data_IF_700388757363
#
_entry.id   IF_700388757363
#
_cell.length_a   1.000
_cell.length_b   1.000
_cell.length_c   1.000
_cell.angle_alpha   90.00
_cell.angle_beta   90.00
_cell.angle_gamma   90.00
#
_symmetry.space_group_name_H-M   'P 1'
#
loop_
_entity.id
_entity.type
_entity.pdbx_description
1 polymer ?
#
# COMPACT_ATOMS: atom_id res chain seq x y z
N UNK A 1 -4.43 -3.06 14.26
CA UNK A 1 -5.97 -2.69 14.30
C UNK A 1 -6.49 -1.44 15.47
N UNK A 2 -5.55 -0.71 16.08
CA UNK A 2 -5.84 0.22 17.41
C UNK A 2 -6.40 1.25 17.20
N UNK A 3 -5.54 1.71 15.92
CA UNK A 3 -5.04 3.24 15.62
C UNK A 3 -6.37 3.57 14.95
N UNK A 4 -7.01 3.11 13.96
CA UNK A 4 -8.13 3.35 12.94
C UNK A 4 -9.19 3.35 14.10
N UNK A 5 -9.02 2.72 14.98
CA UNK A 5 -10.86 2.93 16.11
C UNK A 5 -10.55 3.85 16.96
N UNK A 6 -9.72 4.96 17.14
CA UNK A 6 -9.69 6.17 18.05
C UNK A 6 -9.96 7.39 17.60
N UNK A 7 -9.96 7.58 16.07
CA UNK A 7 -10.05 8.62 15.35
C UNK A 7 -11.02 8.29 14.35
N UNK A 8 -12.31 8.47 14.06
CA UNK A 8 -13.03 8.31 12.99
C UNK A 8 -12.34 9.50 11.81
N UNK A 9 -11.54 8.91 10.56
CA UNK A 9 -11.04 10.09 9.77
C UNK A 9 -11.86 9.80 8.58
N UNK A 10 -12.38 11.39 8.57
CA UNK A 10 -13.41 12.21 8.02
C UNK A 10 -13.78 11.59 6.76
N UNK A 11 -14.64 10.98 5.96
CA UNK A 11 -14.08 10.28 4.28
C UNK A 11 -13.55 10.96 3.21
N UNK A 12 -13.62 12.24 3.30
CA UNK A 12 -12.90 13.12 2.40
C UNK A 12 -11.84 12.96 2.33
N UNK A 13 -10.88 12.96 4.07
CA UNK A 13 -9.62 13.08 4.53
C UNK A 13 -9.00 11.22 4.04
N UNK A 14 -10.01 10.60 3.73
CA UNK A 14 -9.27 9.31 4.30
C UNK A 14 -8.27 9.14 2.83
N UNK A 15 -8.85 9.64 1.52
CA UNK A 15 -7.44 9.66 -0.02
C UNK A 15 -6.62 10.19 0.49
N UNK A 16 -6.60 11.66 1.43
CA UNK A 16 -5.61 12.58 1.40
C UNK A 16 -4.33 11.20 1.97
N UNK A 17 -4.79 11.17 3.43
CA UNK A 17 -4.09 10.65 4.21
C UNK A 17 -3.50 8.91 3.91
N UNK A 18 -4.30 8.50 2.61
CA UNK A 18 -3.92 7.31 2.14
C UNK A 18 -2.78 7.48 1.56
N UNK A 19 -2.65 8.40 0.79
CA UNK A 19 -1.72 8.75 -0.33
C UNK A 19 -0.49 9.62 0.36
N UNK A 20 -0.96 10.42 1.26
CA UNK A 20 0.76 10.62 1.70
C UNK A 20 1.25 9.28 2.87
N UNK A 21 0.51 8.62 3.16
CA UNK A 21 1.12 7.25 3.84
C UNK A 21 1.78 6.54 3.03
N UNK A 22 1.32 6.15 1.80
CA UNK A 22 1.92 5.74 0.75
C UNK A 22 3.12 6.70 0.29
N UNK A 23 3.12 7.77 -0.02
CA UNK A 23 4.46 8.41 -0.37
C UNK A 23 5.27 8.64 0.82
N UNK A 24 5.11 8.81 2.36
CA UNK A 24 6.00 8.33 3.29
C UNK A 24 6.94 7.03 3.42
N UNK A 25 5.98 6.02 3.44
CA UNK A 25 6.47 4.72 3.05
C UNK A 25 7.44 4.25 2.59
N UNK A 26 7.05 4.37 0.98
CA UNK A 26 7.63 4.04 -0.02
C UNK A 26 8.95 4.85 -0.21
N UNK A 27 8.94 6.30 0.25
CA UNK A 27 10.06 6.94 0.02
C UNK A 27 11.30 6.44 1.84
N UNK A 28 10.34 5.81 2.96
CA UNK A 28 11.59 5.42 3.66
C UNK A 28 12.11 4.11 3.31
N UNK A 29 11.04 3.04 3.06
CA UNK A 29 11.95 1.94 1.98
C UNK A 29 12.75 1.64 0.98
N UNK A 30 12.37 3.21 -0.04
CA UNK A 30 13.67 3.25 -0.45
C UNK A 30 15.07 3.25 -0.07
N UNK A 31 14.90 4.41 1.04
CA UNK A 31 16.21 5.02 1.30
C UNK A 31 16.76 4.57 2.16
N UNK A 32 16.47 3.58 2.57
CA UNK A 32 16.39 3.05 4.23
C UNK A 32 18.45 1.54 4.00
N UNK A 33 18.00 1.07 2.63
CA UNK A 33 19.09 0.12 2.31
C UNK A 33 20.43 1.44 1.98
N UNK A 34 20.59 2.53 1.99
CA UNK A 34 21.57 3.33 2.31
C UNK A 34 22.81 3.63 3.61
N UNK A 35 22.21 3.58 4.47
CA UNK A 35 22.32 3.51 5.59
C UNK A 35 23.17 2.50 6.56
N UNK A 36 24.21 2.68 6.48
CA UNK A 36 25.09 1.54 7.30
C UNK A 36 25.02 1.43 8.66
N UNK A 37 24.33 2.32 9.31
CA UNK A 37 24.04 1.92 10.63
C UNK A 37 22.31 1.53 11.16
N UNK A 38 23.02 0.51 12.32
CA UNK A 38 21.51 -0.11 12.45
C UNK A 38 20.61 0.73 12.98
N UNK A 39 20.92 2.05 13.91
CA UNK A 39 19.85 3.01 14.20
C UNK A 39 19.00 3.56 13.17
N UNK A 40 19.62 4.35 12.58
CA UNK A 40 19.08 4.96 11.28
C UNK A 40 17.71 4.16 10.53
N UNK A 41 18.40 2.56 10.06
CA UNK A 41 17.88 1.86 9.00
C UNK A 41 16.34 1.74 10.22
N UNK A 42 16.36 1.17 11.21
CA UNK A 42 15.15 0.60 12.18
C UNK A 42 14.33 2.35 12.51
N UNK A 43 14.52 2.98 12.56
CA UNK A 43 14.14 4.78 12.66
C UNK A 43 13.19 4.24 10.93
N UNK A 44 14.11 4.04 9.92
CA UNK A 44 13.57 4.08 8.71
C UNK A 44 12.61 3.31 8.55
N UNK A 45 12.25 1.95 8.98
CA UNK A 45 11.93 0.68 8.65
C UNK A 45 10.56 1.19 9.81
N UNK A 46 10.45 1.74 11.09
CA UNK A 46 9.50 1.44 11.71
C UNK A 46 8.45 2.66 11.42
N UNK A 47 8.86 3.71 10.86
CA UNK A 47 7.93 4.82 10.26
C UNK A 47 7.63 4.69 8.69
N UNK A 48 8.23 3.23 7.89
CA UNK A 48 7.80 2.71 6.69
C UNK A 48 6.70 1.86 7.14
N UNK A 49 6.77 0.95 8.17
CA UNK A 49 5.93 -0.25 8.76
C UNK A 49 4.65 0.49 9.23
N UNK A 50 4.91 1.76 9.41
CA UNK A 50 3.74 2.58 10.77
C UNK A 50 2.92 2.66 9.08
N UNK A 51 3.06 3.52 8.18
CA UNK A 51 2.44 4.41 7.27
C UNK A 51 2.31 3.24 6.26
N UNK A 52 2.84 2.13 6.15
CA UNK A 52 2.57 1.03 5.39
C UNK A 52 1.16 0.30 6.18
N UNK A 53 1.14 0.32 7.47
CA UNK A 53 -0.23 -0.65 7.84
C UNK A 53 -1.36 0.39 8.04
N UNK A 54 -1.27 1.64 7.70
CA UNK A 54 -2.19 2.68 7.86
C UNK A 54 -2.37 2.67 5.95
N UNK A 55 -1.77 1.96 4.87
CA UNK A 55 -2.33 1.63 3.61
C UNK A 55 -3.20 0.09 3.42
N UNK A 56 -2.63 -0.49 4.05
CA UNK A 56 -3.65 -1.62 4.35
C UNK A 56 -4.84 -1.40 5.17
N UNK A 57 -4.68 -0.54 6.08
CA UNK A 57 -6.49 -0.20 6.87
C UNK A 57 -7.43 0.30 5.46
N UNK A 58 -6.55 1.02 4.87
CA UNK A 58 -7.65 1.66 3.83
C UNK A 58 -8.21 0.20 2.63
N UNK A 59 -6.70 0.25 2.27
CA UNK A 59 -7.25 -0.88 1.11
C UNK A 59 -8.02 -1.74 1.43
N UNK A 60 -7.50 -2.66 2.52
CA UNK A 60 -8.92 -4.32 3.13
C UNK A 60 -9.92 -3.21 3.64
N UNK A 61 -10.10 -2.56 3.77
CA UNK A 61 -11.45 -1.75 4.42
C UNK A 61 -12.46 -1.27 3.50
N UNK A 62 -11.83 -0.54 1.98
CA UNK A 62 -12.54 0.03 0.92
C UNK A 62 -12.73 -1.79 0.47
N UNK A 63 -11.63 -2.36 0.48
CA UNK A 63 -12.36 -4.04 -0.23
C UNK A 63 -13.65 -4.31 0.09
N UNK A 64 -13.49 -4.62 1.74
CA UNK A 64 -14.36 -5.06 2.44
C UNK A 64 -16.03 -4.68 1.99
N UNK A 65 -15.59 -2.93 2.24
CA UNK A 65 -16.96 -2.31 1.96
C UNK A 65 -17.60 -2.42 0.94
N UNK A 66 -16.97 -2.60 -0.45
CA UNK A 66 -17.49 -2.21 -1.62
C UNK A 66 -17.96 -3.69 -2.14
N UNK A 67 -17.12 -4.83 -1.71
CA UNK A 67 -17.40 -6.16 -1.70
C UNK A 67 -18.57 -6.66 -1.63
N UNK A 68 -19.80 -7.45 -2.39
CA UNK A 68 -21.15 -8.26 -1.65
C UNK A 68 -20.20 -9.07 -0.67
N UNK A 69 -21.00 -9.24 0.35
CA UNK A 69 -20.55 -10.85 1.59
C UNK A 69 -20.65 -11.89 0.72
N UNK A 70 -21.29 -11.97 -0.06
CA UNK A 70 -21.07 -13.60 -0.76
C UNK A 70 -19.77 -13.81 -1.42
N UNK A 71 -19.57 -12.37 -1.75
CA UNK A 71 -18.59 -12.56 -2.91
C UNK A 71 -16.58 -11.99 -2.38
N UNK A 72 -16.95 -11.57 -0.95
CA UNK A 72 -15.79 -11.30 -0.26
C UNK A 72 -14.61 -12.35 -0.60
N UNK A 73 -15.23 -13.91 -0.03
CA UNK A 73 -14.28 -14.97 -0.20
C UNK A 73 -13.34 -14.78 -1.48
N UNK A 74 -14.17 -14.80 -2.86
CA UNK A 74 -13.38 -15.22 -3.86
C UNK A 74 -12.58 -13.78 -4.36
N UNK A 75 -13.04 -12.49 -4.52
CA UNK A 75 -12.45 -11.32 -4.32
C UNK A 75 -10.98 -11.46 -3.20
N UNK A 76 -11.30 -12.09 -2.19
CA UNK A 76 -10.12 -12.19 -1.54
C UNK A 76 -8.82 -13.36 -1.63
N UNK A 77 -9.49 -14.39 -2.23
CA UNK A 77 -8.78 -15.31 -2.28
C UNK A 77 -8.12 -14.94 -4.10
N UNK A 78 -8.92 -14.42 -4.79
CA UNK A 78 -8.23 -13.61 -6.55
C UNK A 78 -7.43 -12.84 -5.60
N UNK A 79 -7.40 -11.66 -4.21
CA UNK A 79 -6.63 -10.53 -4.69
C UNK A 79 -4.93 -11.41 -3.91
N UNK A 80 -5.53 -12.57 -2.80
CA UNK A 80 -4.11 -13.40 -2.27
C UNK A 80 -3.52 -14.19 -3.21
N UNK A 81 -3.84 -14.91 -3.98
CA UNK A 81 -3.65 -15.57 -5.15
C UNK A 81 -2.36 -14.44 -6.12
N UNK A 82 -2.72 -13.51 -6.66
CA UNK A 82 -2.03 -12.67 -7.31
C UNK A 82 -0.73 -12.14 -6.47
N UNK A 83 -1.24 -11.71 -5.26
CA UNK A 83 0.02 -10.93 -4.35
C UNK A 83 1.04 -12.17 -3.97
N UNK A 84 0.25 -13.68 -3.47
CA UNK A 84 1.40 -14.42 -2.83
C UNK A 84 2.11 -15.12 -4.07
N UNK A 85 1.29 -15.42 -5.54
CA UNK A 85 2.38 -16.24 -6.44
C UNK A 85 2.82 -15.20 -7.03
N UNK A 86 3.21 -13.81 -7.07
CA UNK A 86 4.21 -13.06 -7.43
C UNK A 86 5.18 -12.61 -6.44
N UNK A 87 5.28 -13.06 -5.49
CA UNK A 87 6.59 -13.22 -4.20
C UNK A 87 7.49 -14.02 -4.83
N UNK A 88 7.21 -15.27 -5.34
CA UNK A 88 8.00 -16.40 -5.68
C UNK A 88 8.70 -16.02 -7.00
N UNK A 89 8.36 -15.47 -7.76
CA UNK A 89 8.62 -14.86 -8.92
C UNK A 89 9.81 -13.57 -8.52
N UNK A 90 9.22 -12.49 -7.78
CA UNK A 90 9.97 -11.51 -7.23
C UNK A 90 11.60 -11.81 -6.51
N UNK A 91 11.11 -13.11 -5.63
CA UNK A 91 11.92 -13.61 -5.24
C UNK A 91 13.55 -14.56 -6.29
N UNK A 92 12.89 -14.89 -6.87
CA UNK A 92 13.59 -15.47 -8.38
C UNK A 92 14.50 -14.50 -9.07
N UNK A 93 13.58 -13.83 -9.75
CA UNK A 93 14.16 -12.89 -10.37
C UNK A 93 14.83 -11.55 -9.88
N UNK A 94 14.69 -11.38 -8.44
CA UNK A 94 15.52 -10.34 -7.36
C UNK A 94 17.05 -11.04 -7.04
N UNK A 95 17.27 -12.68 -6.58
CA UNK A 95 18.14 -12.91 -6.50
C UNK A 95 19.06 -13.06 -7.82
N UNK A 96 18.49 -13.24 -9.43
CA UNK A 96 19.29 -13.73 -10.27
C UNK A 96 20.14 -12.41 -10.28
N UNK A 97 18.84 -10.73 -10.59
CA UNK A 97 19.89 -9.62 -10.35
C UNK A 97 20.85 -9.48 -9.51
N UNK A 98 19.99 -9.66 -8.13
CA UNK A 98 21.60 -9.22 -7.00
C UNK A 98 22.69 -10.08 -7.40
N UNK A 99 23.07 -10.71 -8.44
CA UNK A 99 24.12 -11.40 -8.77
C UNK A 99 25.21 -10.30 -9.27
N UNK A 100 24.23 -9.04 -10.11
CA UNK A 100 25.28 -8.29 -10.97
C UNK A 100 24.83 -6.73 -10.74
N UNK A 101 23.86 -6.48 -9.96
CA UNK A 101 24.21 -5.28 -9.14
C UNK A 101 23.32 -5.43 -7.63
N UNK A 102 24.09 -4.44 -7.31
CA UNK A 102 23.91 -3.84 -5.89
C UNK A 102 22.53 -4.16 -4.87
N UNK A 103 22.04 -4.98 -3.99
CA UNK A 103 21.01 -5.08 -3.64
C UNK A 103 20.17 -3.69 -2.87
N UNK A 104 21.04 -3.29 -2.86
CA UNK A 104 20.60 -2.02 -2.27
C UNK A 104 19.96 -0.57 -3.31
N UNK A 105 20.46 -0.95 -4.37
CA UNK A 105 20.20 -0.27 -5.97
C UNK A 105 18.61 -1.09 -6.15
N UNK A 106 18.85 -2.63 -6.16
CA UNK A 106 17.68 -2.83 -6.66
C UNK A 106 16.13 -2.71 -5.91
N UNK A 107 16.57 -2.72 -4.21
CA UNK A 107 15.46 -1.96 -3.58
C UNK A 107 14.88 -1.25 -3.32
N UNK A 108 16.21 0.26 -3.39
CA UNK A 108 15.86 1.22 -4.20
C UNK A 108 14.82 1.47 -5.65
N UNK A 109 15.01 0.60 -6.65
CA UNK A 109 14.44 1.13 -7.98
C UNK A 109 13.04 0.64 -7.80
N UNK A 110 12.96 -0.99 -6.55
CA UNK A 110 11.89 -1.41 -6.54
C UNK A 110 10.53 -0.47 -6.04
N UNK A 111 10.83 0.58 -5.05
CA UNK A 111 10.35 1.35 -4.18
C UNK A 111 10.00 2.58 -5.05
N UNK A 112 11.01 2.90 -5.69
CA UNK A 112 11.19 3.82 -6.40
C UNK A 112 10.35 4.11 -8.19
N UNK A 113 10.13 2.41 -8.29
CA UNK A 113 9.24 2.42 -8.86
C UNK A 113 7.69 2.26 -8.55
N UNK A 114 7.63 1.76 -7.39
CA UNK A 114 5.92 1.59 -6.98
C UNK A 114 5.90 3.24 -6.75
N UNK A 115 6.65 3.64 -5.86
CA UNK A 115 6.48 4.96 -5.42
C UNK A 115 5.65 5.92 -6.94
N UNK A 116 6.34 5.70 -8.32
CA UNK A 116 5.96 6.33 -9.50
C UNK A 116 4.55 5.40 -9.83
N UNK A 117 4.14 4.17 -9.62
CA UNK A 117 2.84 4.02 -10.06
C UNK A 117 1.81 4.72 -8.90
N UNK A 118 2.22 5.43 -7.98
CA UNK A 118 1.18 5.84 -7.45
C UNK A 118 0.97 7.27 -7.18
N UNK A 119 1.84 7.89 -8.46
CA UNK A 119 1.05 9.70 -8.99
C UNK A 119 0.01 9.33 -9.71
N UNK A 120 -0.06 8.62 -10.68
CA UNK A 120 -1.17 8.62 -11.51
C UNK A 120 -2.77 8.20 -10.57
N UNK A 121 -2.16 7.30 -9.77
CA UNK A 121 -3.14 6.62 -8.96
C UNK A 121 -4.07 7.91 -8.25
N UNK A 122 -2.86 8.85 -7.75
CA UNK A 122 -3.28 10.12 -6.89
C UNK A 122 -4.22 10.50 -7.87
N UNK A 123 -4.47 10.75 -9.27
CA UNK A 123 -5.10 11.28 -10.08
C UNK A 123 -6.30 10.77 -10.40
N UNK A 124 -6.44 9.57 -10.15
CA UNK A 124 -7.59 8.56 -10.73
C UNK A 124 -8.75 9.10 -9.61
N UNK A 125 -10.12 9.84 -10.34
CA UNK A 125 -11.22 9.98 -9.30
C UNK A 125 -12.05 8.31 -8.84
N UNK A 126 -11.97 7.91 -9.77
CA UNK A 126 -12.55 6.51 -9.31
C UNK A 126 -11.70 6.06 -7.82
N UNK A 127 -10.41 5.96 -8.13
CA UNK A 127 -9.72 5.63 -6.95
C UNK A 127 -9.90 6.08 -5.87
N UNK A 128 -10.16 7.62 -5.94
CA UNK A 128 -10.30 8.63 -4.91
C UNK A 128 -11.63 8.14 -4.10
N UNK A 129 -12.67 7.97 -4.98
CA UNK A 129 -14.15 7.51 -4.49
C UNK A 129 -14.05 6.23 -4.28
N UNK A 130 -13.58 5.47 -4.13
CA UNK A 130 -13.31 4.13 -3.96
C UNK A 130 -12.62 4.30 -2.23
N UNK A 131 -11.74 4.74 -2.23
CA UNK A 131 -11.25 4.86 -0.88
C UNK A 131 -11.96 6.01 0.44
N UNK A 132 -12.36 6.99 -0.21
CA UNK A 132 -13.45 7.90 0.68
C UNK A 132 -14.96 7.25 0.25
N UNK A 133 -15.06 6.17 -0.08
CA UNK A 133 -16.40 5.32 -0.05
C UNK A 133 -16.90 5.26 1.86
N UNK A 134 -18.20 5.83 1.62
CA UNK A 134 -18.93 5.65 3.25
C UNK A 134 -20.26 5.04 2.96
N UNK A 135 -20.31 4.03 3.33
CA UNK A 135 -21.48 3.30 3.50
C UNK A 135 -22.76 3.59 4.19
N UNK A 136 -23.02 4.99 5.05
CA UNK A 136 -23.75 5.26 5.87
C UNK A 136 -24.52 6.36 5.10
N UNK A 137 -23.79 6.95 3.75
CA UNK A 137 -24.04 8.10 2.64
C UNK A 137 -23.79 7.90 1.24
N UNK A 138 -23.19 7.01 1.16
CA UNK A 138 -23.02 6.55 -0.51
C UNK A 138 -23.87 4.57 -1.18
N UNK A 139 -24.31 4.85 -2.04
CA UNK A 139 -24.77 3.64 -2.24
C UNK A 139 -23.09 2.97 -3.14
N UNK A 140 -23.25 1.91 -3.92
CA UNK A 140 -22.45 0.84 -4.40
C UNK A 140 -22.54 1.75 -6.19
N UNK A 141 -23.66 2.36 -6.40
CA UNK A 141 -24.11 2.84 -7.82
C UNK A 141 -23.07 4.14 -7.79
N UNK A 142 -22.54 4.72 -6.67
CA UNK A 142 -21.97 6.05 -6.72
C UNK A 142 -20.77 6.09 -7.09
N UNK A 143 -19.97 4.82 -6.88
CA UNK A 143 -18.45 4.27 -6.96
C UNK A 143 -18.40 3.91 -8.30
N UNK A 144 -19.03 3.28 -8.30
CA UNK A 144 -18.64 2.57 -10.21
C UNK A 144 -19.02 3.01 -11.38
#
# INVERSE_FOLDING_TARGET
MLYTSLKDITPEKRFKVFIISAIISEVCYAFFPFFNHLIPMLILLLIAGFFNAIINIFLNSSVQLTVPQNMRGKVNSLLGTVLQGLTPIAMAVGGIIAEFIPIKIIIFSCFMITLLFFIPLAFIPSFKRFINYNPKTQTLEDIM
#
